data_IF_515995572689
#
_entry.id   IF_515995572689
#
_cell.length_a   1.000
_cell.length_b   1.000
_cell.length_c   1.000
_cell.angle_alpha   90.00
_cell.angle_beta   90.00
_cell.angle_gamma   90.00
#
_symmetry.space_group_name_H-M   'P 1'
#
loop_
_entity.id
_entity.type
_entity.pdbx_description
1 polymer ?
#
# COMPACT_ATOMS: atom_id res chain seq x y z
N UNK A 1 -1.22 10.21 46.83
CA UNK A 1 0.16 9.44 46.33
C UNK A 1 -0.94 8.71 45.23
N UNK A 2 -2.26 8.18 45.30
CA UNK A 2 -2.64 7.24 44.31
C UNK A 2 -2.95 7.96 42.70
N UNK A 3 -3.31 9.33 42.68
CA UNK A 3 -3.71 10.45 42.04
C UNK A 3 -2.58 10.51 41.03
N UNK A 4 -1.63 11.40 41.61
CA UNK A 4 -0.06 10.90 40.97
C UNK A 4 0.25 9.61 39.97
N UNK A 5 0.11 8.60 40.27
CA UNK A 5 0.68 7.28 39.94
C UNK A 5 -0.70 7.29 38.22
N UNK A 6 -2.19 7.86 38.72
CA UNK A 6 -2.46 7.94 37.58
C UNK A 6 -2.42 9.20 36.29
N UNK A 7 -2.07 9.70 37.19
CA UNK A 7 -2.18 11.31 35.76
C UNK A 7 -0.32 10.73 35.30
N UNK A 8 0.60 9.79 36.04
CA UNK A 8 1.94 9.60 35.67
C UNK A 8 1.52 8.82 34.09
N UNK A 9 0.72 7.50 34.68
CA UNK A 9 0.23 6.47 33.65
C UNK A 9 -0.45 7.14 32.85
N UNK A 10 -0.98 8.16 32.74
CA UNK A 10 -1.91 8.63 31.66
C UNK A 10 -0.72 9.33 30.50
N UNK A 11 0.14 10.46 31.25
CA UNK A 11 1.30 10.86 30.33
C UNK A 11 2.22 10.20 29.48
N UNK A 12 2.42 8.75 30.15
CA UNK A 12 3.29 7.80 29.48
C UNK A 12 2.25 7.21 28.52
N UNK A 13 1.22 7.26 28.70
CA UNK A 13 0.37 6.41 27.58
C UNK A 13 0.26 7.40 26.26
N UNK A 14 0.56 8.76 26.28
CA UNK A 14 0.22 9.67 25.31
C UNK A 14 1.46 9.81 24.50
N UNK A 15 2.71 9.49 25.38
CA UNK A 15 3.94 9.60 24.47
C UNK A 15 4.57 8.15 24.14
N UNK A 16 3.81 6.95 24.16
CA UNK A 16 3.95 5.80 23.45
C UNK A 16 3.11 5.58 22.17
N UNK A 17 2.29 6.23 21.83
CA UNK A 17 1.35 6.04 20.51
C UNK A 17 2.51 6.66 19.68
N UNK A 18 2.89 5.41 18.53
CA UNK A 18 3.59 6.45 17.87
C UNK A 18 2.67 6.01 16.42
N UNK A 19 2.72 7.51 15.09
CA UNK A 19 1.75 7.00 14.12
C UNK A 19 2.28 5.63 13.34
N UNK A 20 1.11 4.95 13.09
CA UNK A 20 1.64 3.53 12.27
C UNK A 20 1.48 4.12 10.48
N UNK A 21 2.48 3.94 9.59
CA UNK A 21 2.46 4.47 8.46
C UNK A 21 2.68 2.81 7.58
N UNK A 22 1.16 2.80 7.91
CA UNK A 22 0.87 1.62 6.79
C UNK A 22 0.52 2.02 5.69
N UNK A 23 1.24 2.05 4.65
CA UNK A 23 0.99 1.90 3.06
C UNK A 23 0.32 1.14 2.91
N UNK A 24 -1.02 1.26 2.26
CA UNK A 24 -1.11 -0.54 1.45
C UNK A 24 -0.78 -0.06 -0.19
N UNK A 25 -0.27 -0.96 -0.55
CA UNK A 25 0.27 -1.13 -2.13
C UNK A 25 -0.52 -1.88 -2.64
N UNK A 26 -1.33 -0.88 -4.02
CA UNK A 26 -2.17 -1.15 -4.73
C UNK A 26 -1.52 -1.07 -6.16
N UNK A 27 -2.26 -2.05 -6.76
CA UNK A 27 -1.86 -2.58 -8.56
C UNK A 27 -3.42 -2.12 -9.22
N UNK A 28 -3.23 -1.46 -9.84
CA UNK A 28 -4.71 -0.96 -10.39
C UNK A 28 -4.37 -1.31 -12.16
N UNK A 29 -5.15 -2.23 -12.56
CA UNK A 29 -5.24 -2.49 -13.97
C UNK A 29 -5.93 -1.16 -14.48
N UNK A 30 -5.51 -0.82 -16.19
CA UNK A 30 -6.65 0.17 -17.23
C UNK A 30 -7.89 -0.20 -17.29
N UNK A 31 -8.08 -1.98 -17.19
CA UNK A 31 -9.51 -2.81 -17.56
C UNK A 31 -9.83 -3.45 -16.56
N UNK A 32 -10.69 -3.80 -15.90
CA UNK A 32 -11.29 -5.01 -15.03
C UNK A 32 -10.97 -6.19 -16.32
N UNK A 33 -11.85 -6.00 -17.43
CA UNK A 33 -12.00 -7.39 -18.33
C UNK A 33 -11.29 -7.10 -18.96
N UNK A 34 -10.70 -8.34 -19.94
CA UNK A 34 -10.06 -8.40 -21.13
C UNK A 34 -11.41 -9.18 -21.99
N UNK A 35 -11.85 -8.30 -23.12
CA UNK A 35 -12.74 -9.16 -24.11
C UNK A 35 -12.39 -9.74 -25.05
N UNK A 36 -11.12 -9.51 -25.78
CA UNK A 36 -9.96 -10.15 -26.81
C UNK A 36 -9.04 -9.93 -26.49
N UNK A 37 -8.56 -11.26 -26.15
CA UNK A 37 -7.11 -10.86 -25.32
C UNK A 37 -5.93 -11.10 -26.99
N UNK A 38 -6.44 -10.91 -27.42
CA UNK A 38 -5.54 -10.97 -29.06
C UNK A 38 -4.86 -9.71 -28.88
N UNK A 39 -5.60 -8.60 -28.49
CA UNK A 39 -5.32 -7.26 -28.95
C UNK A 39 -5.27 -6.51 -27.35
N UNK A 40 -5.12 -7.31 -26.47
CA UNK A 40 -5.38 -6.59 -25.02
C UNK A 40 -3.78 -5.94 -24.46
N UNK A 41 -3.84 -4.74 -24.53
CA UNK A 41 -2.30 -3.99 -23.96
C UNK A 41 -3.04 -3.44 -22.69
N UNK A 42 -3.08 -4.19 -21.87
CA UNK A 42 -3.42 -3.36 -20.41
C UNK A 42 -1.96 -3.18 -19.23
N UNK A 43 -2.03 -1.43 -19.15
CA UNK A 43 -1.42 -0.64 -18.14
C UNK A 43 -1.43 -0.83 -16.46
N UNK A 44 -0.92 -1.12 -16.02
CA UNK A 44 -0.75 -1.64 -14.75
C UNK A 44 -0.28 0.00 -13.60
N UNK A 45 -0.92 0.83 -13.61
CA UNK A 45 -0.46 1.07 -12.62
C UNK A 45 -0.59 0.78 -10.78
N UNK A 46 0.74 1.59 -9.77
CA UNK A 46 1.28 0.99 -8.77
C UNK A 46 1.15 2.43 -7.85
N UNK A 47 0.63 2.29 -7.14
CA UNK A 47 -0.08 3.38 -5.82
C UNK A 47 -0.18 2.90 -4.46
N UNK A 48 0.58 3.81 -3.75
CA UNK A 48 -0.25 3.98 -2.39
C UNK A 48 -1.22 4.29 -2.12
N UNK A 49 -1.70 4.04 -1.11
CA UNK A 49 -2.87 4.55 -0.46
C UNK A 49 -3.13 4.39 1.51
N UNK A 50 -3.09 5.64 1.93
CA UNK A 50 -3.86 5.80 3.10
C UNK A 50 -5.02 4.73 3.68
N UNK A 51 -5.12 3.77 4.16
CA UNK A 51 -6.16 2.94 4.69
C UNK A 51 -7.11 3.45 5.26
N UNK A 52 -7.17 4.98 5.70
CA UNK A 52 -8.30 5.57 6.78
C UNK A 52 -8.65 6.98 5.67
N UNK A 53 -7.55 6.91 5.19
CA UNK A 53 -7.55 8.70 4.21
C UNK A 53 -8.14 8.59 2.81
N UNK A 54 -8.53 7.66 2.18
CA UNK A 54 -8.83 6.68 1.13
C UNK A 54 -7.57 7.51 0.09
N UNK A 55 -6.69 8.61 0.42
CA UNK A 55 -5.89 9.27 -0.56
C UNK A 55 -4.57 8.46 -1.25
N UNK A 56 -4.43 8.63 -2.12
CA UNK A 56 -3.80 8.01 -3.67
C UNK A 56 -2.30 8.30 -2.99
N UNK A 57 -1.04 8.20 -2.86
CA UNK A 57 -0.11 8.63 -2.55
C UNK A 57 1.22 8.06 -4.34
N UNK A 58 1.84 9.06 -4.55
CA UNK A 58 3.11 8.77 -5.57
C UNK A 58 3.73 7.68 -4.80
N UNK A 59 3.80 6.65 -5.37
CA UNK A 59 5.39 5.44 -5.26
C UNK A 59 6.31 6.04 -5.66
N UNK A 60 7.24 5.69 -5.11
CA UNK A 60 8.89 6.07 -5.12
C UNK A 60 8.67 4.64 -6.10
N UNK A 61 9.43 4.45 -7.49
CA UNK A 61 9.94 3.71 -8.13
C UNK A 61 10.30 2.27 -7.45
N UNK A 62 10.21 1.01 -7.88
CA UNK A 62 10.26 0.00 -7.32
C UNK A 62 11.40 -0.47 -7.64
N UNK A 63 12.15 -1.14 -6.63
CA UNK A 63 13.21 -1.90 -6.57
C UNK A 63 13.82 -2.80 -8.17
N UNK A 64 12.33 -3.39 -8.17
CA UNK A 64 11.72 -4.73 -8.78
C UNK A 64 10.43 -4.68 -9.25
N UNK A 65 9.61 -4.62 -10.23
CA UNK A 65 8.08 -4.83 -10.42
C UNK A 65 7.71 -5.94 -11.53
N UNK A 66 7.29 -6.65 -11.88
CA UNK A 66 6.96 -7.62 -12.95
C UNK A 66 5.87 -8.53 -12.81
N UNK A 67 5.86 -9.38 -13.48
CA UNK A 67 4.05 -10.56 -13.62
C UNK A 67 5.02 -11.80 -13.86
N UNK A 68 4.93 -12.92 -13.64
CA UNK A 68 4.74 -13.82 -13.80
C UNK A 68 3.44 -14.86 -14.03
N UNK A 69 4.03 -14.95 -15.35
CA UNK A 69 2.54 -16.19 -16.10
C UNK A 69 3.26 -17.52 -16.30
N UNK A 70 2.51 -18.71 -15.82
CA UNK A 70 2.86 -19.92 -15.19
C UNK A 70 4.00 -20.43 -13.87
N UNK A 71 4.41 -19.62 -12.94
CA UNK A 71 5.36 -19.49 -12.32
C UNK A 71 6.17 -19.29 -13.13
N UNK A 72 6.58 -18.79 -14.41
CA UNK A 72 7.73 -18.02 -15.00
C UNK A 72 7.56 -16.58 -14.88
N UNK A 73 8.87 -15.81 -14.19
CA UNK A 73 8.88 -14.36 -14.56
C UNK A 73 9.44 -13.80 -16.19
N UNK A 74 8.31 -13.34 -16.34
CA UNK A 74 8.43 -12.34 -18.49
C UNK A 74 8.74 -11.38 -17.78
N UNK A 75 9.77 -10.96 -19.27
CA UNK A 75 10.32 -9.92 -19.32
C UNK A 75 9.59 -9.04 -20.50
N UNK A 76 9.63 -8.23 -20.55
CA UNK A 76 9.80 -7.30 -21.70
C UNK A 76 8.19 -7.29 -22.41
N UNK A 77 7.19 -7.32 -21.56
CA UNK A 77 5.96 -7.07 -21.97
C UNK A 77 5.32 -5.89 -21.91
#
# INVERSE_FOLDING_TARGET
MKHNKIILGFIAGLFLGMPLYGHFQMIVPSDNIVEDQKSATINLELLFCHPFEQQMLNMVKPIQFGVLINGEKKENL
#
